data_IF_663154893812
#
_entry.id   IF_663154893812
#
_cell.length_a   1.000
_cell.length_b   1.000
_cell.length_c   1.000
_cell.angle_alpha   90.00
_cell.angle_beta   90.00
_cell.angle_gamma   90.00
#
_symmetry.space_group_name_H-M   'P 1'
#
loop_
_entity.id
_entity.type
_entity.pdbx_description
1 polymer ?
#
# COMPACT_ATOMS: atom_id res chain seq x y z
N UNK A 1 24.33 -25.60 -50.66
CA UNK A 1 25.74 -25.19 -49.81
C UNK A 1 25.95 -25.39 -47.98
N UNK A 2 25.78 -26.85 -47.91
CA UNK A 2 26.08 -27.20 -47.06
C UNK A 2 27.63 -27.79 -46.53
N UNK A 3 28.18 -26.32 -46.22
CA UNK A 3 29.35 -26.47 -45.46
C UNK A 3 30.19 -25.86 -44.60
N UNK A 4 29.61 -25.93 -43.44
CA UNK A 4 29.69 -25.15 -41.69
C UNK A 4 29.60 -25.74 -41.10
N UNK A 5 28.84 -27.04 -41.07
CA UNK A 5 28.58 -27.75 -39.61
C UNK A 5 29.36 -28.89 -38.66
N UNK A 6 30.73 -28.82 -39.31
CA UNK A 6 31.66 -30.21 -38.07
C UNK A 6 32.78 -29.77 -38.19
N UNK A 7 32.46 -28.47 -37.01
CA UNK A 7 33.57 -27.86 -35.72
C UNK A 7 33.28 -28.53 -34.72
N UNK A 8 34.46 -29.34 -34.34
CA UNK A 8 34.77 -30.04 -33.46
C UNK A 8 34.00 -29.23 -31.93
N UNK A 9 33.83 -28.23 -31.75
CA UNK A 9 33.20 -27.63 -30.63
C UNK A 9 31.54 -27.30 -31.10
N UNK A 10 31.10 -27.78 -32.38
CA UNK A 10 29.73 -27.35 -32.12
C UNK A 10 29.19 -28.67 -31.96
N UNK A 11 29.74 -29.90 -32.45
CA UNK A 11 29.13 -30.78 -31.82
C UNK A 11 29.54 -31.39 -30.41
N UNK A 12 30.44 -30.78 -29.53
CA UNK A 12 30.71 -30.91 -28.19
C UNK A 12 29.21 -29.85 -27.38
N UNK A 13 28.98 -28.81 -28.28
CA UNK A 13 27.77 -28.13 -27.14
C UNK A 13 26.11 -28.64 -27.69
N UNK A 14 26.34 -29.09 -28.91
CA UNK A 14 25.01 -30.42 -29.21
C UNK A 14 24.74 -31.22 -27.87
N UNK A 15 26.57 -32.11 -27.65
CA UNK A 15 25.79 -32.91 -27.13
C UNK A 15 25.77 -32.70 -25.42
N UNK A 16 26.31 -31.67 -24.83
CA UNK A 16 25.56 -31.13 -23.37
C UNK A 16 24.46 -30.50 -23.52
N UNK A 17 24.22 -29.52 -24.52
CA UNK A 17 23.02 -28.70 -24.81
C UNK A 17 21.96 -29.38 -25.01
N UNK A 18 21.99 -30.53 -25.88
CA UNK A 18 20.96 -31.21 -26.02
C UNK A 18 19.92 -31.95 -24.95
N UNK A 19 20.82 -32.48 -24.17
CA UNK A 19 20.17 -33.60 -22.75
C UNK A 19 19.31 -32.91 -22.26
N UNK A 20 20.08 -31.51 -21.79
CA UNK A 20 19.58 -29.98 -21.13
C UNK A 20 18.37 -29.34 -21.57
N UNK A 21 18.40 -29.23 -22.63
CA UNK A 21 17.45 -28.85 -23.30
C UNK A 21 15.98 -29.77 -23.26
N UNK A 22 16.19 -31.31 -23.57
CA UNK A 22 15.07 -31.92 -23.46
C UNK A 22 14.94 -32.46 -22.07
N UNK A 23 15.59 -31.76 -21.38
CA UNK A 23 14.91 -32.01 -19.49
C UNK A 23 14.14 -30.77 -19.25
N UNK A 24 14.35 -29.56 -19.87
CA UNK A 24 13.26 -28.61 -19.79
C UNK A 24 12.46 -28.13 -20.84
N UNK A 25 12.37 -28.76 -21.41
CA UNK A 25 10.77 -29.21 -22.70
C UNK A 25 10.32 -29.99 -21.84
N UNK A 26 10.30 -31.10 -21.03
CA UNK A 26 10.16 -31.76 -20.06
C UNK A 26 9.22 -31.21 -19.03
N UNK A 27 10.37 -30.58 -18.46
CA UNK A 27 9.32 -29.31 -17.20
C UNK A 27 8.50 -28.61 -18.05
N UNK A 28 8.82 -27.90 -18.65
CA UNK A 28 7.39 -27.20 -19.82
C UNK A 28 6.05 -27.80 -20.10
N UNK A 29 6.63 -28.80 -20.57
CA UNK A 29 5.16 -30.03 -20.70
C UNK A 29 4.43 -30.23 -19.60
N UNK A 30 5.69 -30.93 -18.16
CA UNK A 30 4.89 -31.24 -16.77
C UNK A 30 3.73 -29.93 -16.04
N UNK A 31 4.64 -28.57 -16.31
CA UNK A 31 3.99 -27.75 -15.98
C UNK A 31 2.80 -26.93 -16.91
N UNK A 32 2.60 -27.20 -17.82
CA UNK A 32 1.18 -26.85 -19.03
C UNK A 32 0.86 -27.73 -18.54
N UNK A 33 0.66 -29.38 -18.53
CA UNK A 33 -0.03 -29.88 -18.14
C UNK A 33 -0.94 -30.03 -16.59
N UNK A 34 -0.41 -29.50 -15.63
CA UNK A 34 -0.43 -29.05 -14.16
C UNK A 34 -1.98 -27.85 -14.43
N UNK A 35 -1.08 -26.84 -15.37
CA UNK A 35 -1.66 -25.58 -15.48
C UNK A 35 -3.30 -26.03 -16.51
N UNK A 36 -3.45 -26.87 -16.99
CA UNK A 36 -4.40 -27.78 -18.19
C UNK A 36 -5.27 -28.33 -17.20
N UNK A 37 -5.00 -29.38 -16.58
CA UNK A 37 -5.64 -29.73 -14.92
C UNK A 37 -6.51 -28.80 -13.78
N UNK A 38 -5.94 -27.54 -13.94
CA UNK A 38 -6.54 -26.82 -13.01
C UNK A 38 -7.39 -25.82 -13.67
N UNK A 39 -6.97 -25.58 -14.72
CA UNK A 39 -8.16 -24.68 -15.80
C UNK A 39 -9.02 -25.80 -16.13
N UNK A 40 -9.29 -26.94 -16.43
CA UNK A 40 -10.70 -27.52 -16.49
C UNK A 40 -11.37 -27.51 -15.09
N UNK A 41 -10.72 -28.18 -14.19
CA UNK A 41 -11.08 -28.47 -12.80
C UNK A 41 -12.35 -26.51 -12.57
N UNK A 42 -11.28 -26.36 -13.05
CA UNK A 42 -12.14 -24.24 -12.58
C UNK A 42 -13.07 -24.58 -14.04
N UNK A 43 -13.44 -24.93 -15.08
CA UNK A 43 -14.07 -24.65 -15.73
C UNK A 43 -15.11 -25.61 -15.72
N UNK A 44 -15.24 -26.68 -15.35
CA UNK A 44 -16.13 -27.70 -14.83
C UNK A 44 -16.89 -27.06 -13.26
N UNK A 45 -16.44 -26.38 -12.44
CA UNK A 45 -16.96 -25.55 -11.95
C UNK A 45 -17.75 -24.34 -12.15
N UNK A 46 -17.51 -23.72 -13.01
CA UNK A 46 -18.33 -22.55 -13.26
C UNK A 46 -18.88 -23.10 -14.61
N UNK A 47 -19.29 -24.22 -15.11
CA UNK A 47 -20.23 -24.83 -15.96
C UNK A 47 -21.52 -25.62 -15.14
N UNK A 48 -20.73 -25.65 -14.08
CA UNK A 48 -21.95 -25.96 -12.94
C UNK A 48 -22.73 -24.99 -12.25
N UNK A 49 -22.37 -24.00 -12.53
CA UNK A 49 -23.00 -22.55 -11.51
C UNK A 49 -22.33 -22.23 -10.51
N UNK A 50 -21.13 -22.72 -10.24
CA UNK A 50 -20.48 -22.25 -8.92
C UNK A 50 -20.23 -21.02 -8.66
N UNK A 51 -19.66 -20.46 -9.76
CA UNK A 51 -18.91 -19.02 -9.49
C UNK A 51 -20.08 -18.30 -10.41
N UNK A 52 -20.28 -17.38 -9.85
CA UNK A 52 -20.92 -16.33 -10.36
C UNK A 52 -20.10 -15.36 -11.62
N UNK A 53 -19.75 -15.87 -12.70
CA UNK A 53 -18.83 -15.08 -13.65
C UNK A 53 -19.17 -13.59 -14.39
N UNK A 54 -20.54 -13.25 -13.58
CA UNK A 54 -21.02 -11.57 -14.20
C UNK A 54 -19.72 -10.75 -14.14
N UNK A 55 -19.59 -10.21 -12.84
CA UNK A 55 -18.99 -9.33 -12.33
C UNK A 55 -17.46 -9.67 -12.47
N UNK A 56 -16.95 -9.87 -12.91
CA UNK A 56 -15.37 -10.49 -13.17
C UNK A 56 -14.81 -8.74 -12.68
N UNK A 57 -13.06 -8.72 -12.09
CA UNK A 57 -12.28 -7.82 -12.58
C UNK A 57 -11.79 -8.10 -14.08
N UNK A 58 -12.22 -7.10 -14.77
CA UNK A 58 -12.32 -7.04 -16.14
C UNK A 58 -10.25 -6.96 -16.46
N UNK A 59 -9.40 -6.29 -15.48
CA UNK A 59 -8.45 -6.24 -15.22
C UNK A 59 -7.68 -7.40 -15.37
N UNK A 60 -8.16 -8.15 -14.15
CA UNK A 60 -7.42 -9.36 -14.38
C UNK A 60 -7.56 -10.99 -15.28
N UNK A 61 -8.51 -10.14 -15.74
CA UNK A 61 -8.69 -10.98 -17.15
C UNK A 61 -7.99 -10.34 -18.19
N UNK A 62 -7.83 -8.89 -18.70
CA UNK A 62 -6.48 -8.68 -19.84
C UNK A 62 -4.72 -9.12 -19.15
N UNK A 63 -4.99 -8.90 -18.02
CA UNK A 63 -3.30 -9.41 -17.23
C UNK A 63 -3.92 -11.17 -17.56
N UNK A 64 -4.44 -11.82 -17.55
CA UNK A 64 -4.71 -13.52 -17.86
C UNK A 64 -3.83 -13.27 -19.35
N UNK A 65 -5.15 -12.62 -20.29
CA UNK A 65 -4.67 -12.87 -21.71
C UNK A 65 -3.18 -12.38 -22.14
N UNK A 66 -2.98 -11.55 -21.44
CA UNK A 66 -1.49 -11.01 -21.50
C UNK A 66 -0.52 -11.86 -21.26
N UNK A 67 -0.73 -12.79 -20.29
CA UNK A 67 0.36 -13.68 -19.93
C UNK A 67 -0.14 -15.24 -20.91
N UNK A 68 -0.75 -15.19 -21.32
CA UNK A 68 -1.56 -16.16 -22.12
C UNK A 68 -0.81 -16.40 -23.49
N UNK A 69 -0.52 -14.95 -23.86
CA UNK A 69 -0.03 -14.33 -25.26
C UNK A 69 1.77 -14.21 -24.87
N UNK A 70 2.11 -13.36 -23.72
CA UNK A 70 3.41 -14.27 -23.70
C UNK A 70 4.15 -15.85 -23.65
N UNK A 71 2.92 -16.36 -23.16
CA UNK A 71 3.25 -18.17 -23.39
C UNK A 71 3.46 -18.71 -24.86
N UNK A 72 2.43 -18.77 -25.08
CA UNK A 72 2.26 -18.87 -26.68
C UNK A 72 3.36 -18.50 -27.74
N UNK A 73 3.52 -17.17 -27.62
CA UNK A 73 4.87 -16.66 -28.34
C UNK A 73 6.37 -17.26 -27.92
N UNK A 74 6.60 -17.59 -26.88
CA UNK A 74 8.12 -18.50 -26.22
C UNK A 74 7.70 -19.70 -26.62
N UNK A 75 6.40 -20.61 -26.36
CA UNK A 75 5.93 -21.93 -27.36
C UNK A 75 6.56 -21.70 -29.01
N UNK A 76 6.13 -20.65 -29.81
CA UNK A 76 5.70 -20.64 -30.84
C UNK A 76 7.75 -20.00 -31.35
N UNK A 77 8.49 -18.95 -30.21
CA UNK A 77 10.17 -18.95 -30.71
C UNK A 77 11.11 -20.69 -30.23
N UNK A 78 10.36 -21.52 -29.48
CA UNK A 78 11.35 -22.65 -29.46
C UNK A 78 10.93 -23.54 -30.09
N UNK A 79 9.95 -23.63 -30.98
CA UNK A 79 9.38 -24.44 -31.98
C UNK A 79 10.36 -23.73 -32.91
N UNK A 80 10.27 -22.21 -33.26
CA UNK A 80 10.38 -21.78 -34.85
C UNK A 80 12.31 -21.84 -34.51
N UNK A 81 12.85 -22.19 -33.23
CA UNK A 81 14.06 -22.23 -33.03
C UNK A 81 14.48 -24.05 -33.18
N UNK A 82 13.41 -24.82 -32.97
CA UNK A 82 13.65 -26.05 -33.49
C UNK A 82 13.37 -27.12 -34.86
N UNK A 83 13.26 -25.89 -35.51
CA UNK A 83 13.03 -26.51 -36.66
C UNK A 83 13.93 -25.92 -37.72
N UNK A 84 15.26 -24.93 -37.36
CA UNK A 84 16.01 -24.11 -37.91
C UNK A 84 15.77 -23.27 -38.75
N UNK A 85 14.76 -22.55 -37.97
CA UNK A 85 14.17 -21.00 -39.08
C UNK A 85 14.53 -19.97 -38.23
N UNK A 86 15.14 -18.97 -39.42
CA UNK A 86 15.90 -17.77 -38.92
C UNK A 86 15.37 -17.04 -37.92
N UNK A 87 15.89 -16.01 -37.19
CA UNK A 87 15.09 -15.73 -35.53
C UNK A 87 15.08 -14.56 -36.10
N UNK A 88 16.06 -13.59 -37.24
CA UNK A 88 16.00 -12.37 -37.17
C UNK A 88 15.31 -12.26 -38.59
N UNK A 89 14.62 -11.00 -38.28
CA UNK A 89 13.73 -10.22 -38.76
C UNK A 89 12.24 -10.95 -38.21
N UNK A 90 11.88 -12.19 -37.61
CA UNK A 90 10.66 -12.09 -37.29
C UNK A 90 10.05 -10.93 -36.05
N UNK A 91 8.71 -11.15 -36.32
CA UNK A 91 7.72 -10.16 -34.99
C UNK A 91 7.88 -10.84 -34.08
N UNK A 92 8.02 -12.11 -33.94
CA UNK A 92 7.74 -12.93 -32.10
C UNK A 92 8.69 -12.29 -31.08
N UNK A 93 10.30 -12.04 -31.47
CA UNK A 93 10.78 -11.26 -31.00
C UNK A 93 10.41 -9.84 -30.07
N UNK A 94 9.81 -9.36 -31.25
CA UNK A 94 9.51 -7.96 -30.69
C UNK A 94 7.92 -7.91 -29.96
N UNK A 95 6.86 -8.81 -30.46
CA UNK A 95 5.85 -9.10 -29.86
C UNK A 95 6.33 -9.97 -27.95
N UNK A 96 7.49 -10.41 -27.76
CA UNK A 96 8.23 -10.78 -26.68
C UNK A 96 8.66 -9.69 -25.64
N UNK A 97 9.42 -8.82 -26.76
CA UNK A 97 9.88 -7.43 -26.03
C UNK A 97 8.64 -6.71 -25.37
N UNK A 98 8.02 -6.49 -26.48
CA UNK A 98 6.85 -5.38 -26.20
C UNK A 98 6.02 -6.12 -25.10
N UNK A 99 5.38 -7.51 -24.73
CA UNK A 99 4.13 -8.08 -23.96
C UNK A 99 5.34 -7.56 -22.37
N UNK A 100 6.72 -8.19 -22.82
CA UNK A 100 7.46 -8.18 -21.56
C UNK A 100 7.38 -6.34 -20.42
N UNK A 101 7.62 -5.52 -21.55
CA UNK A 101 7.44 -3.90 -21.40
C UNK A 101 5.90 -3.48 -20.27
N UNK A 102 4.72 -4.30 -21.23
CA UNK A 102 3.26 -4.78 -20.60
C UNK A 102 3.43 -4.97 -19.09
N UNK A 103 4.21 -6.02 -18.91
CA UNK A 103 4.29 -6.76 -18.22
C UNK A 103 5.05 -6.33 -17.19
N UNK A 104 5.73 -4.98 -17.29
CA UNK A 104 6.48 -4.20 -16.45
C UNK A 104 5.75 -3.05 -15.86
N UNK A 105 5.03 -2.33 -16.56
CA UNK A 105 4.17 -1.28 -16.45
C UNK A 105 3.02 -1.68 -15.37
N UNK A 106 2.13 -2.63 -15.89
CA UNK A 106 1.24 -3.30 -14.87
C UNK A 106 1.78 -3.49 -13.60
N UNK A 107 2.87 -3.68 -13.05
CA UNK A 107 3.32 -4.05 -12.22
C UNK A 107 2.82 -2.78 -10.54
N UNK A 108 3.02 -1.17 -11.14
CA UNK A 108 2.27 -0.68 -10.10
C UNK A 108 0.58 -1.01 -9.79
N UNK A 109 0.21 -1.26 -11.10
CA UNK A 109 -1.46 -1.14 -10.94
C UNK A 109 -2.00 -2.55 -10.23
N UNK A 110 -0.88 -3.40 -10.34
CA UNK A 110 -0.80 -4.64 -9.45
C UNK A 110 -0.92 -4.52 -7.89
N UNK A 111 0.08 -3.71 -7.96
CA UNK A 111 0.20 -3.25 -6.03
C UNK A 111 -0.85 -2.72 -5.63
N UNK A 112 -1.68 -1.59 -6.51
CA UNK A 112 -2.78 -0.81 -5.70
C UNK A 112 -3.81 -2.21 -5.64
N UNK A 113 -4.14 -2.77 -6.89
CA UNK A 113 -5.18 -4.10 -6.89
C UNK A 113 -5.21 -4.87 -5.81
N UNK A 114 -3.92 -5.30 -5.11
CA UNK A 114 -3.22 -6.68 -4.43
C UNK A 114 -4.27 -6.46 -3.26
N UNK A 115 -4.76 -5.54 -2.66
CA UNK A 115 -5.42 -5.17 -1.17
C UNK A 115 -7.29 -5.88 -1.52
N UNK A 116 -7.25 -5.28 -2.72
CA UNK A 116 -8.91 -5.59 -3.07
C UNK A 116 -8.99 -7.06 -3.74
N UNK A 117 -7.67 -7.55 -4.63
CA UNK A 117 -8.05 -9.08 -5.34
C UNK A 117 -7.90 -9.72 -3.37
N UNK A 118 -6.71 -9.70 -3.25
CA UNK A 118 -7.01 -10.25 -1.19
C UNK A 118 -8.29 -10.58 -0.83
N UNK A 119 -9.18 -8.98 -0.45
CA UNK A 119 -10.34 -9.12 0.15
C UNK A 119 -11.11 -10.07 -0.56
N UNK A 120 -11.52 -10.01 -1.89
CA UNK A 120 -12.01 -10.45 -2.67
C UNK A 120 -11.81 -11.99 -2.61
N UNK A 121 -10.58 -12.51 -2.67
CA UNK A 121 -10.28 -13.93 -2.21
C UNK A 121 -10.84 -14.83 -1.27
N UNK A 122 -10.46 -13.53 -0.45
CA UNK A 122 -10.61 -14.09 1.37
C UNK A 122 -12.45 -14.11 1.68
N UNK A 123 -12.99 -13.31 1.24
CA UNK A 123 -14.78 -13.61 0.75
C UNK A 123 -15.03 -14.69 0.12
N UNK A 124 -14.64 -14.85 -1.19
CA UNK A 124 -14.89 -16.38 -1.66
C UNK A 124 -14.62 -17.14 -1.31
N UNK A 125 -12.97 -17.37 -0.56
CA UNK A 125 -12.75 -18.86 0.64
C UNK A 125 -13.96 -18.82 1.36
N UNK A 126 -14.30 -17.45 2.27
CA UNK A 126 -15.10 -17.85 3.26
C UNK A 126 -16.42 -18.27 2.86
N UNK A 127 -16.62 -17.83 1.78
CA UNK A 127 -18.02 -18.19 1.23
C UNK A 127 -18.24 -19.60 0.81
N UNK A 128 -16.88 -20.23 0.39
CA UNK A 128 -16.55 -21.85 -0.42
C UNK A 128 -17.07 -22.45 0.62
N UNK A 129 -16.45 -22.20 1.91
CA UNK A 129 -16.53 -22.75 3.66
C UNK A 129 -17.68 -22.74 4.50
N UNK A 130 -18.82 -21.77 4.24
CA UNK A 130 -19.99 -21.59 5.17
C UNK A 130 -21.40 -22.52 3.58
N UNK A 131 -20.93 -21.88 2.30
CA UNK A 131 -21.77 -22.98 1.44
C UNK A 131 -21.66 -24.52 1.57
N UNK A 132 -21.09 -24.99 2.32
CA UNK A 132 -20.84 -26.73 3.17
C UNK A 132 -21.39 -26.98 4.24
N UNK A 133 -21.87 -25.81 4.98
CA UNK A 133 -23.11 -26.03 6.43
C UNK A 133 -24.49 -25.21 5.78
N UNK A 134 -25.32 -25.22 4.75
CA UNK A 134 -26.14 -24.83 4.33
C UNK A 134 -27.55 -26.32 5.19
N UNK A 135 -27.33 -26.93 5.86
CA UNK A 135 -28.28 -28.04 6.06
C UNK A 135 -28.02 -28.07 7.76
N UNK A 136 -28.29 -27.32 8.40
CA UNK A 136 -29.53 -27.11 9.85
C UNK A 136 -29.01 -26.42 10.62
N UNK A 137 -30.15 -25.35 11.22
CA UNK A 137 -30.19 -25.03 12.38
C UNK A 137 -29.30 -23.34 12.80
N UNK A 138 -30.60 -22.12 12.31
CA UNK A 138 -30.75 -21.46 13.91
C UNK A 138 -29.50 -21.19 14.36
N UNK A 139 -29.58 -19.12 14.05
CA UNK A 139 -28.75 -17.96 15.00
C UNK A 139 -27.60 -18.27 15.59
N UNK A 140 -26.86 -17.35 15.13
CA UNK A 140 -26.10 -16.57 15.45
C UNK A 140 -25.70 -15.35 15.01
N UNK A 141 -26.49 -14.07 15.72
CA UNK A 141 -25.78 -13.05 15.42
C UNK A 141 -24.08 -12.77 15.44
N UNK A 142 -23.23 -12.51 14.60
CA UNK A 142 -22.35 -11.82 14.51
C UNK A 142 -22.38 -10.76 13.69
N UNK A 143 -22.22 -9.66 14.16
CA UNK A 143 -21.34 -7.84 13.61
C UNK A 143 -21.48 -7.74 11.97
N UNK A 144 -22.24 -8.33 10.91
CA UNK A 144 -22.34 -7.49 9.60
C UNK A 144 -22.74 -5.92 10.57
N UNK A 145 -21.35 -4.99 10.63
CA UNK A 145 -21.40 -3.69 11.02
C UNK A 145 -22.19 -2.72 9.76
N UNK A 146 -23.33 -2.71 9.69
CA UNK A 146 -24.37 -2.20 8.86
C UNK A 146 -24.00 -1.10 8.34
N UNK A 147 -23.86 -0.77 7.08
CA UNK A 147 -23.57 0.16 6.13
C UNK A 147 -24.70 0.87 5.76
N UNK A 148 -25.30 0.95 6.65
CA UNK A 148 -26.55 2.30 7.25
C UNK A 148 -25.55 3.10 8.11
N UNK A 149 -25.36 3.22 8.72
CA UNK A 149 -24.06 3.66 9.48
C UNK A 149 -23.26 4.97 9.23
N UNK A 150 -23.31 4.95 7.80
CA UNK A 150 -22.52 5.75 6.65
C UNK A 150 -23.41 7.17 6.28
N UNK A 151 -24.55 7.25 7.10
CA UNK A 151 -25.39 8.31 6.50
C UNK A 151 -24.42 9.48 6.96
N UNK A 152 -24.40 10.88 6.34
CA UNK A 152 -23.71 11.81 6.80
C UNK A 152 -24.56 12.62 8.01
N UNK A 153 -24.10 12.64 9.16
CA UNK A 153 -24.57 13.63 10.18
C UNK A 153 -25.53 14.41 10.15
N UNK A 154 -26.50 15.10 10.05
CA UNK A 154 -26.88 16.53 9.44
C UNK A 154 -26.48 17.06 10.52
N UNK A 155 -26.67 16.70 11.98
CA UNK A 155 -26.04 17.37 13.62
C UNK A 155 -24.52 18.05 13.39
N UNK A 156 -24.07 17.95 12.41
CA UNK A 156 -22.76 18.40 11.77
C UNK A 156 -22.46 19.41 11.07
N UNK A 157 -23.49 19.50 10.47
CA UNK A 157 -24.14 20.39 9.44
C UNK A 157 -24.88 21.92 9.90
N UNK A 158 -25.16 22.24 11.02
CA UNK A 158 -25.55 22.79 11.79
C UNK A 158 -24.27 23.55 12.23
N UNK A 159 -23.84 24.08 11.77
CA UNK A 159 -22.59 25.21 12.19
C UNK A 159 -23.17 25.59 13.50
N UNK A 160 -22.52 25.90 14.21
CA UNK A 160 -22.20 26.50 15.95
C UNK A 160 -22.68 28.03 15.70
N UNK A 161 -24.25 28.29 15.33
CA UNK A 161 -24.30 29.76 15.01
C UNK A 161 -25.00 29.98 15.90
N UNK A 162 -25.69 29.18 17.26
CA UNK A 162 -26.47 29.56 18.25
C UNK A 162 -25.80 29.01 19.42
N UNK A 163 -25.16 29.28 19.88
CA UNK A 163 -24.63 30.11 20.90
C UNK A 163 -23.05 30.95 21.51
N UNK A 164 -23.84 32.04 21.43
CA UNK A 164 -23.34 33.32 22.18
C UNK A 164 -23.41 34.29 21.94
N UNK A 165 -24.75 35.14 22.25
CA UNK A 165 -25.13 36.75 22.52
C UNK A 165 -24.73 37.45 21.20
N UNK A 166 -25.48 38.77 20.75
CA UNK A 166 -25.81 39.83 21.00
C UNK A 166 -24.57 40.78 20.45
N UNK A 167 -24.31 41.71 19.56
CA UNK A 167 -24.22 43.08 19.20
C UNK A 167 -22.81 43.71 18.77
N UNK A 168 -22.78 43.66 17.25
CA UNK A 168 -21.06 44.35 16.79
C UNK A 168 -21.59 43.98 15.62
N UNK A 169 -21.91 44.86 14.59
CA UNK A 169 -21.47 45.17 12.92
C UNK A 169 -20.49 44.22 12.70
N UNK A 170 -21.23 43.79 11.00
CA UNK A 170 -20.19 43.27 10.11
C UNK A 170 -19.15 43.29 9.94
N UNK A 171 -17.96 43.27 10.78
CA UNK A 171 -16.62 43.04 9.96
C UNK A 171 -16.17 41.17 9.78
N UNK A 172 -16.07 40.88 9.32
CA UNK A 172 -15.42 39.34 9.14
C UNK A 172 -14.40 39.41 9.40
N UNK A 173 -14.16 38.67 10.36
CA UNK A 173 -12.72 38.14 11.19
C UNK A 173 -11.83 37.37 10.96
N UNK A 174 -11.05 36.93 10.24
CA UNK A 174 -10.88 35.39 9.17
C UNK A 174 -10.26 34.82 10.71
N UNK A 175 -10.67 33.28 10.39
CA UNK A 175 -9.93 32.63 11.48
C UNK A 175 -8.35 32.33 11.44
N UNK A 176 -8.06 32.64 12.83
CA UNK A 176 -6.44 32.67 12.98
C UNK A 176 -6.28 31.22 12.78
N UNK A 177 -5.26 30.57 11.91
CA UNK A 177 -4.79 29.47 11.89
C UNK A 177 -3.38 28.99 12.61
N UNK A 178 -3.14 28.67 13.50
CA UNK A 178 -2.15 27.96 14.15
C UNK A 178 -1.11 27.73 13.07
N UNK A 179 0.08 27.85 13.21
CA UNK A 179 0.80 27.17 12.45
C UNK A 179 1.01 25.84 12.69
N UNK A 180 1.12 25.01 11.58
CA UNK A 180 1.33 23.09 11.70
C UNK A 180 2.07 22.78 11.03
N UNK A 181 3.04 22.23 11.63
CA UNK A 181 4.15 21.63 10.77
C UNK A 181 3.95 20.24 10.10
N UNK A 182 4.13 20.23 8.92
CA UNK A 182 4.00 18.93 7.66
C UNK A 182 4.97 18.10 8.14
N UNK A 183 4.77 17.20 9.27
CA UNK A 183 5.59 15.82 9.50
C UNK A 183 5.59 15.43 7.68
N UNK A 184 6.50 14.78 6.78
CA UNK A 184 6.34 14.61 5.56
C UNK A 184 6.27 12.89 5.90
N UNK A 185 6.18 12.58 6.87
CA UNK A 185 6.39 11.08 7.20
C UNK A 185 4.94 10.24 7.82
N UNK A 186 4.90 9.29 7.47
CA UNK A 186 3.57 8.34 7.76
C UNK A 186 4.00 7.92 9.38
N UNK A 187 4.26 8.68 10.10
CA UNK A 187 4.56 8.47 11.49
C UNK A 187 2.88 7.53 12.25
N UNK A 188 3.60 5.92 12.32
CA UNK A 188 2.57 5.16 12.74
C UNK A 188 1.43 6.10 14.22
N UNK A 189 0.05 5.92 13.87
CA UNK A 189 -0.91 6.47 15.51
C UNK A 189 -0.46 6.32 16.43
N UNK A 190 0.44 5.48 16.85
CA UNK A 190 0.83 4.93 18.36
C UNK A 190 2.29 6.05 18.11
N UNK A 191 3.17 6.39 17.49
CA UNK A 191 3.82 6.77 17.82
C UNK A 191 3.82 8.58 17.56
N UNK A 192 2.68 8.55 16.94
CA UNK A 192 2.83 10.27 17.52
C UNK A 192 1.40 10.50 18.32
N UNK A 193 0.89 9.49 18.54
CA UNK A 193 0.66 10.16 20.49
C UNK A 193 1.76 9.95 21.31
N UNK A 194 2.96 9.31 21.21
CA UNK A 194 3.85 9.03 22.28
C UNK A 194 4.76 10.80 21.84
N UNK A 195 4.86 11.38 20.92
CA UNK A 195 5.38 12.46 21.03
C UNK A 195 4.97 13.57 21.58
N UNK A 196 3.44 13.71 21.22
CA UNK A 196 2.87 14.49 21.40
C UNK A 196 2.86 14.40 23.47
N UNK A 197 2.33 13.26 24.10
CA UNK A 197 3.22 13.16 25.28
C UNK A 197 4.28 13.97 25.51
N UNK A 198 4.74 13.73 25.17
CA UNK A 198 6.38 13.75 25.01
C UNK A 198 6.85 15.49 25.52
N UNK A 199 5.77 16.22 23.61
CA UNK A 199 5.71 17.70 24.40
C UNK A 199 5.31 18.35 25.12
N UNK A 200 4.07 17.60 25.55
CA UNK A 200 3.52 18.32 26.95
C UNK A 200 4.23 18.08 27.87
N UNK A 201 5.32 17.04 28.24
CA UNK A 201 5.58 16.83 29.41
C UNK A 201 6.87 17.97 29.55
N UNK A 202 7.30 17.85 28.69
CA UNK A 202 8.46 19.22 28.52
C UNK A 202 7.92 20.47 28.32
N UNK A 203 6.79 20.74 28.15
CA UNK A 203 6.17 22.10 28.00
C UNK A 203 5.38 22.15 29.92
N UNK A 204 5.64 21.18 30.57
CA UNK A 204 4.92 21.07 31.74
C UNK A 204 6.30 21.49 32.81
N UNK A 205 7.35 20.90 32.42
CA UNK A 205 8.76 20.94 32.97
C UNK A 205 9.14 22.56 32.56
N UNK A 206 8.99 22.92 31.82
CA UNK A 206 9.10 24.72 31.45
C UNK A 206 8.24 25.37 32.18
N UNK A 207 7.32 24.91 32.67
CA UNK A 207 6.07 25.38 33.48
C UNK A 207 6.43 26.40 35.51
N UNK A 208 7.51 25.28 35.48
CA UNK A 208 8.08 25.86 36.62
C UNK A 208 9.31 26.99 37.11
N UNK A 209 8.82 27.82 37.72
CA UNK A 209 9.50 29.41 37.95
C UNK A 209 11.19 28.54 37.63
N UNK A 210 11.24 27.63 38.68
CA UNK A 210 12.63 26.79 38.95
C UNK A 210 13.58 26.25 37.97
N UNK A 211 12.95 25.39 36.82
CA UNK A 211 13.35 24.59 36.67
C UNK A 211 13.40 25.67 35.02
N UNK A 212 12.62 26.83 34.94
CA UNK A 212 13.18 27.40 33.69
C UNK A 212 14.52 28.01 34.18
N UNK A 213 14.52 28.70 35.47
CA UNK A 213 16.10 29.43 36.11
C UNK A 213 16.72 28.45 35.29
N UNK A 214 16.77 27.03 36.07
CA UNK A 214 18.39 25.72 35.63
C UNK A 214 18.10 25.89 34.49
N UNK A 215 17.46 26.13 33.29
CA UNK A 215 17.71 25.11 32.28
C UNK A 215 18.45 26.81 31.39
N UNK A 216 17.75 28.16 32.08
CA UNK A 216 18.19 29.31 31.32
C UNK A 216 19.99 29.48 31.96
N UNK A 217 20.19 29.02 32.75
CA UNK A 217 21.67 29.24 33.86
C UNK A 217 22.27 28.13 32.59
N UNK A 218 22.01 27.12 32.42
CA UNK A 218 22.79 25.87 31.55
C UNK A 218 22.93 26.35 30.11
N UNK A 219 21.79 26.96 29.65
CA UNK A 219 21.94 27.54 27.94
C UNK A 219 22.95 29.04 28.07
N UNK A 220 23.18 29.04 29.23
CA UNK A 220 23.63 30.47 29.39
C UNK A 220 23.49 31.90 28.83
N UNK A 221 21.98 31.90 28.25
CA UNK A 221 20.87 32.78 27.89
C UNK A 221 20.94 33.87 28.85
N UNK A 222 21.19 35.20 28.00
CA UNK A 222 21.47 36.32 28.65
C UNK A 222 19.89 36.98 29.29
N UNK A 223 20.13 37.63 30.14
CA UNK A 223 18.95 37.71 31.35
C UNK A 223 18.44 39.02 30.62
N UNK A 224 16.71 38.81 29.77
CA UNK A 224 16.36 40.25 29.47
C UNK A 224 16.35 41.12 30.61
N UNK A 225 17.49 42.38 31.12
CA UNK A 225 16.90 42.89 32.34
C UNK A 225 15.87 44.32 31.57
N UNK A 226 14.49 44.18 32.26
CA UNK A 226 13.62 45.24 31.85
C UNK A 226 13.70 46.15 33.08
N UNK A 227 13.98 47.46 32.88
CA UNK A 227 13.53 48.62 34.11
C UNK A 227 12.12 48.59 34.12
N UNK A 228 11.58 47.51 35.12
CA UNK A 228 9.96 47.83 35.58
C UNK A 228 10.15 48.78 36.75
N UNK A 229 9.52 49.71 36.96
CA UNK A 229 9.38 50.82 38.20
C UNK A 229 7.93 50.23 38.54
N UNK A 230 8.11 50.11 39.49
CA UNK A 230 6.33 49.22 40.08
C UNK A 230 6.90 48.03 41.34
N UNK A 231 5.85 47.78 41.61
CA UNK A 231 5.36 46.45 42.46
C UNK A 231 5.59 45.25 42.15
N UNK A 232 6.14 45.36 40.91
CA UNK A 232 6.88 43.96 40.05
C UNK A 232 8.78 43.96 39.96
N UNK A 233 9.08 45.11 40.09
CA UNK A 233 10.38 45.27 40.25
C UNK A 233 11.34 44.07 40.86
N UNK A 234 12.27 43.84 39.68
CA UNK A 234 13.36 42.35 39.91
C UNK A 234 13.93 42.68 41.02
N UNK A 235 14.12 44.47 42.09
CA UNK A 235 14.98 44.54 43.25
C UNK A 235 14.40 44.16 44.18
N UNK A 236 12.74 44.18 44.25
CA UNK A 236 11.80 43.96 45.63
C UNK A 236 11.78 42.71 45.08
N UNK A 237 11.30 41.68 44.91
CA UNK A 237 11.41 40.20 44.45
C UNK A 237 12.61 39.51 45.13
N UNK A 238 14.14 39.82 44.84
CA UNK A 238 14.71 39.66 44.72
C UNK A 238 15.06 40.18 46.77
N UNK A 239 14.66 41.52 46.74
CA UNK A 239 14.59 41.92 48.66
C UNK A 239 13.56 41.50 49.59
N UNK A 240 12.32 40.74 48.73
CA UNK A 240 11.49 39.56 49.73
C UNK A 240 12.11 38.46 49.52
N UNK A 241 12.98 37.81 48.46
CA UNK A 241 13.29 35.97 48.79
C UNK A 241 14.42 36.25 49.94
N UNK A 242 15.23 37.32 49.81
CA UNK A 242 16.38 37.22 50.97
C UNK A 242 15.72 37.61 52.25
N UNK A 243 14.39 38.33 52.80
CA UNK A 243 13.39 38.54 53.69
C UNK A 243 13.15 36.69 54.05
N UNK A 244 12.80 35.97 53.25
CA UNK A 244 11.72 34.92 53.53
C UNK A 244 12.65 33.58 53.40
N UNK A 245 14.35 33.79 53.30
CA UNK A 245 15.08 33.08 53.92
C UNK A 245 15.92 33.24 55.16
#
# INVERSE_FOLDING_TARGET
MEETNNSPGYNERINKEGPQLVVLLKEMKDGLDVVRSKVQALTAKVKADHFPTADGISYLEAKHLLLLNYCQSLVYYLLRKAKGLSIEGHPVVRSLVEIRLFLEKIRPIDKKLQYQIQKLTRVAGNVAENVGLTEKDVDSTQKTEDLLKYRPNPDMLVSKTNTTSEDGVGVYRPPKFAPTSMEEDKISRQEKNVSRKEKETLRQARQSAYVRELMDDFEGKPEEVREIVGTESRELIKYKAKMEE
#
